data_IF_300287636806
#
_entry.id   IF_300287636806
#
_cell.length_a   1.000
_cell.length_b   1.000
_cell.length_c   1.000
_cell.angle_alpha   90.00
_cell.angle_beta   90.00
_cell.angle_gamma   90.00
#
_symmetry.space_group_name_H-M   'P 1'
#
loop_
_entity.id
_entity.type
_entity.pdbx_description
1 polymer ?
#
# COMPACT_ATOMS: atom_id res chain seq x y z
N UNK A 1 2.28 -21.72 19.01
CA UNK A 1 2.12 -21.50 20.39
C UNK A 1 0.89 -21.17 21.05
N UNK A 2 1.14 -19.49 20.40
CA UNK A 2 0.06 -18.71 20.41
C UNK A 2 -1.47 -19.12 20.15
N UNK A 3 -1.93 -19.42 18.65
CA UNK A 3 -3.20 -20.20 18.12
C UNK A 3 -3.64 -21.19 19.36
N UNK A 4 -3.14 -21.88 20.09
CA UNK A 4 -3.46 -23.42 20.71
C UNK A 4 -3.58 -22.50 21.76
N UNK A 5 -2.70 -22.07 22.75
CA UNK A 5 -3.01 -21.42 23.87
C UNK A 5 -4.00 -20.54 23.84
N UNK A 6 -4.36 -19.68 23.08
CA UNK A 6 -5.31 -18.93 23.13
C UNK A 6 -7.09 -19.54 22.66
N UNK A 7 -6.64 -21.04 22.22
CA UNK A 7 -8.09 -21.63 21.35
C UNK A 7 -8.57 -20.95 19.98
N UNK A 8 -7.89 -20.15 19.24
CA UNK A 8 -7.79 -19.48 18.03
C UNK A 8 -7.91 -20.70 16.81
N UNK A 9 -8.59 -20.28 16.00
CA UNK A 9 -8.69 -21.35 14.89
C UNK A 9 -7.82 -20.03 13.78
N UNK A 10 -7.98 -18.82 13.30
CA UNK A 10 -7.35 -18.05 12.54
C UNK A 10 -6.08 -16.86 13.56
N UNK A 11 -5.32 -16.98 12.87
CA UNK A 11 -4.20 -15.90 13.40
C UNK A 11 -4.18 -14.46 11.85
N UNK A 12 -3.92 -13.59 12.48
CA UNK A 12 -3.56 -12.40 10.86
C UNK A 12 -1.68 -12.04 11.91
N UNK A 13 -0.77 -12.15 11.14
CA UNK A 13 0.35 -11.49 11.53
C UNK A 13 0.82 -10.14 10.61
N UNK A 14 0.90 -8.98 11.32
CA UNK A 14 1.15 -7.49 10.78
C UNK A 14 2.24 -7.32 11.06
N UNK A 15 3.11 -6.39 10.54
CA UNK A 15 4.37 -5.71 10.43
C UNK A 15 3.87 -4.37 11.43
N UNK A 16 4.04 -4.06 12.15
CA UNK A 16 4.32 -2.55 12.40
C UNK A 16 5.71 -1.91 13.41
N UNK A 17 6.52 -2.58 13.36
CA UNK A 17 8.00 -2.38 13.75
C UNK A 17 8.62 -1.40 13.01
N UNK A 18 9.67 -0.72 13.35
CA UNK A 18 10.79 0.18 12.69
C UNK A 18 10.39 -0.35 11.40
N UNK A 19 11.11 0.83 10.57
CA UNK A 19 11.31 0.81 9.38
C UNK A 19 12.40 0.29 8.91
N UNK A 20 13.04 -0.76 8.21
CA UNK A 20 13.69 -1.66 7.70
C UNK A 20 14.37 -0.73 6.36
N UNK A 21 15.89 -1.05 6.07
CA UNK A 21 16.42 -0.94 4.93
C UNK A 21 15.57 -1.46 3.50
N UNK A 22 16.03 -1.23 2.26
CA UNK A 22 15.39 -2.62 1.43
C UNK A 22 16.75 -3.47 1.44
N UNK A 23 16.01 -4.58 1.07
CA UNK A 23 16.84 -5.68 0.72
C UNK A 23 17.76 -5.85 -0.77
N UNK A 24 18.68 -5.88 -1.25
CA UNK A 24 18.82 -6.13 -2.18
C UNK A 24 17.97 -7.09 -3.15
N UNK A 25 17.84 -7.35 -4.58
CA UNK A 25 17.14 -8.37 -4.87
C UNK A 25 18.23 -9.01 -5.69
N UNK A 26 18.80 -10.50 -5.29
CA UNK A 26 19.92 -11.10 -5.98
C UNK A 26 19.57 -12.71 -6.50
N UNK A 27 19.29 -12.79 -7.87
CA UNK A 27 19.48 -14.07 -8.37
C UNK A 27 20.29 -15.57 -7.51
N UNK A 28 19.51 -16.17 -7.33
CA UNK A 28 20.11 -17.34 -6.59
C UNK A 28 19.97 -16.95 -4.90
N UNK A 29 19.72 -16.18 -4.07
CA UNK A 29 19.45 -15.75 -3.21
C UNK A 29 18.32 -15.88 -2.65
N UNK A 30 17.32 -14.32 -3.19
CA UNK A 30 15.83 -14.58 -2.81
C UNK A 30 14.98 -13.99 -3.92
N UNK A 31 15.35 -14.76 -5.12
CA UNK A 31 14.18 -14.59 -6.28
C UNK A 31 13.50 -15.77 -6.80
N UNK A 32 13.67 -16.84 -5.85
CA UNK A 32 12.48 -18.34 -5.71
C UNK A 32 12.24 -18.36 -4.14
N UNK A 33 11.46 -19.45 -3.94
CA UNK A 33 10.83 -19.72 -2.85
C UNK A 33 11.90 -20.66 -2.36
N UNK A 34 12.67 -21.60 -3.15
CA UNK A 34 13.25 -22.64 -2.71
C UNK A 34 15.11 -22.20 -2.56
N UNK A 35 15.55 -20.89 -3.23
CA UNK A 35 16.64 -19.88 -3.04
C UNK A 35 16.21 -18.73 -1.59
N UNK A 36 15.04 -18.77 -1.48
CA UNK A 36 15.09 -17.70 -0.31
C UNK A 36 15.14 -18.79 0.98
N UNK A 37 14.41 -20.26 1.30
CA UNK A 37 14.76 -20.81 2.24
C UNK A 37 15.71 -20.88 2.53
N UNK A 38 16.90 -21.44 1.56
CA UNK A 38 17.91 -21.47 1.77
C UNK A 38 18.94 -20.61 2.17
N UNK A 39 18.96 -19.11 1.98
CA UNK A 39 19.07 -18.06 2.27
C UNK A 39 18.82 -17.47 3.73
N UNK A 40 17.64 -17.98 4.33
CA UNK A 40 17.39 -18.29 5.38
C UNK A 40 18.24 -19.01 6.41
N UNK A 41 18.00 -20.55 6.07
CA UNK A 41 18.98 -21.88 6.99
C UNK A 41 20.19 -21.25 6.45
N UNK A 42 20.97 -20.68 5.54
CA UNK A 42 22.40 -19.82 5.59
C UNK A 42 22.52 -19.11 6.45
N UNK A 43 21.68 -18.17 6.94
CA UNK A 43 21.87 -16.88 7.63
C UNK A 43 22.68 -15.94 6.72
N UNK A 44 22.01 -15.79 5.45
CA UNK A 44 22.69 -14.59 4.29
C UNK A 44 22.08 -13.47 4.92
N UNK A 45 22.94 -12.26 4.88
CA UNK A 45 22.91 -11.18 5.29
C UNK A 45 21.61 -10.27 4.46
N UNK A 46 21.19 -10.21 3.37
CA UNK A 46 20.37 -9.85 3.02
C UNK A 46 18.48 -10.67 3.62
N UNK A 47 18.46 -11.10 4.14
CA UNK A 47 17.41 -12.30 4.49
C UNK A 47 17.12 -10.86 5.74
N UNK A 48 15.74 -9.94 6.19
CA UNK A 48 15.80 -9.41 6.71
C UNK A 48 14.71 -9.74 8.21
N UNK A 49 14.48 -9.28 8.95
CA UNK A 49 13.84 -9.96 10.07
C UNK A 49 11.83 -9.96 9.91
N UNK A 50 11.82 -8.81 8.98
CA UNK A 50 10.54 -8.67 8.83
C UNK A 50 10.24 -10.25 7.58
N UNK A 51 11.93 -10.38 6.60
CA UNK A 51 11.81 -11.65 5.47
C UNK A 51 11.31 -12.91 6.21
N UNK A 52 11.71 -12.78 7.30
CA UNK A 52 11.77 -14.41 8.23
C UNK A 52 10.25 -14.50 8.95
N UNK A 53 9.34 -13.08 9.12
CA UNK A 53 8.28 -13.10 9.67
C UNK A 53 6.99 -13.46 8.81
N UNK A 54 7.19 -12.98 7.61
CA UNK A 54 6.56 -13.15 6.29
C UNK A 54 7.05 -14.75 6.17
N UNK A 55 8.00 -15.23 6.11
CA UNK A 55 8.01 -16.82 5.67
C UNK A 55 7.78 -17.28 6.62
N UNK A 56 7.61 -17.03 8.07
CA UNK A 56 6.60 -18.34 9.08
C UNK A 56 5.84 -17.88 9.41
N UNK A 57 4.50 -17.07 8.59
CA UNK A 57 3.30 -16.77 8.61
C UNK A 57 3.26 -17.63 7.26
N UNK A 58 3.58 -17.67 6.10
CA UNK A 58 3.39 -18.33 5.37
C UNK A 58 3.29 -20.01 5.28
N UNK A 59 4.10 -20.13 6.15
CA UNK A 59 4.51 -21.59 6.34
C UNK A 59 2.97 -22.07 7.42
N UNK A 60 2.92 -21.21 8.08
CA UNK A 60 1.92 -21.27 9.14
C UNK A 60 0.41 -20.94 8.36
N UNK A 61 0.07 -20.59 6.97
CA UNK A 61 -0.82 -20.04 6.97
C UNK A 61 -1.72 -19.17 7.38
N UNK A 62 -1.01 -18.45 8.29
CA UNK A 62 -1.46 -17.05 8.52
C UNK A 62 -1.21 -15.96 7.90
N UNK A 63 -2.01 -15.35 7.33
CA UNK A 63 -2.13 -14.20 6.30
C UNK A 63 -1.21 -13.08 6.82
N UNK A 64 -0.24 -12.75 6.33
CA UNK A 64 0.81 -11.31 6.58
C UNK A 64 0.80 -10.34 5.90
N UNK A 65 0.63 -9.03 6.95
CA UNK A 65 0.50 -7.69 6.06
C UNK A 65 1.84 -6.91 6.57
N UNK A 66 2.76 -6.37 5.44
CA UNK A 66 3.95 -5.57 5.72
C UNK A 66 2.77 -3.87 5.90
N UNK A 67 2.82 -3.28 7.18
CA UNK A 67 2.70 -2.22 7.26
C UNK A 67 3.85 -0.89 6.93
N UNK A 68 5.06 -1.37 7.19
CA UNK A 68 6.19 -0.54 6.80
C UNK A 68 7.10 -0.66 5.40
N UNK A 69 7.73 0.38 4.99
CA UNK A 69 7.57 0.64 3.30
C UNK A 69 8.86 -0.45 3.20
N UNK A 70 9.80 -0.83 3.81
CA UNK A 70 10.50 -1.85 3.37
C UNK A 70 10.21 -2.95 2.33
N UNK A 71 10.86 -3.50 1.51
CA UNK A 71 10.45 -4.72 0.38
C UNK A 71 10.29 -5.91 0.89
N UNK A 72 9.85 -6.25 1.93
CA UNK A 72 9.36 -7.52 2.72
C UNK A 72 9.39 -8.69 1.59
N UNK A 73 8.64 -8.10 0.97
CA UNK A 73 8.12 -9.17 -0.23
C UNK A 73 8.86 -9.49 -1.67
N UNK A 74 10.13 -10.10 -1.52
CA UNK A 74 10.84 -10.11 -2.51
C UNK A 74 10.62 -10.87 -3.30
N UNK A 75 11.04 -11.53 -4.62
CA UNK A 75 10.25 -12.69 -5.52
C UNK A 75 9.91 -13.99 -4.91
N UNK A 76 11.05 -14.41 -4.21
CA UNK A 76 10.84 -15.53 -3.75
C UNK A 76 9.78 -15.82 -2.63
N UNK A 77 9.52 -14.32 -1.69
CA UNK A 77 8.38 -14.51 -0.51
C UNK A 77 7.38 -15.00 -1.38
N UNK A 78 7.00 -13.80 -2.65
CA UNK A 78 5.68 -13.71 -3.44
C UNK A 78 5.41 -15.33 -3.95
N UNK A 79 6.40 -15.78 -4.44
CA UNK A 79 6.79 -17.47 -4.96
C UNK A 79 6.31 -18.28 -4.03
N UNK A 80 6.53 -18.25 -2.39
CA UNK A 80 6.27 -19.26 -1.08
C UNK A 80 5.15 -18.95 -1.06
N UNK A 81 4.37 -17.66 -0.62
CA UNK A 81 2.95 -17.66 -0.72
C UNK A 81 1.72 -18.12 -1.93
N UNK A 82 2.34 -17.99 -3.01
CA UNK A 82 1.78 -18.39 -3.85
C UNK A 82 2.08 -20.21 -3.65
N UNK A 83 3.00 -20.19 -3.82
CA UNK A 83 3.42 -22.14 -3.64
C UNK A 83 2.41 -22.87 -2.47
N UNK A 84 2.08 -21.88 -1.00
CA UNK A 84 1.59 -22.11 -0.17
C UNK A 84 -0.35 -21.49 -0.16
N UNK A 85 -0.61 -20.89 -0.90
CA UNK A 85 -1.98 -20.24 -1.19
C UNK A 85 -2.25 -19.33 -0.08
N UNK A 86 -1.22 -19.12 0.48
CA UNK A 86 -1.06 -18.41 1.73
C UNK A 86 -1.11 -16.28 1.33
N UNK A 87 -1.80 -15.83 2.50
CA UNK A 87 -2.06 -14.63 1.70
C UNK A 87 -1.32 -12.94 2.18
N UNK A 88 -0.89 -12.53 1.35
CA UNK A 88 0.25 -11.15 1.60
C UNK A 88 -0.10 -10.20 1.25
N UNK A 89 -0.08 -9.03 2.16
CA UNK A 89 -0.65 -7.83 1.55
C UNK A 89 0.79 -6.51 2.00
N UNK A 90 0.60 -5.82 1.34
CA UNK A 90 1.21 -4.42 1.65
C UNK A 90 1.68 -3.48 0.39
N UNK A 91 2.51 -2.38 0.45
CA UNK A 91 3.23 -2.05 1.61
C UNK A 91 3.14 -0.84 2.39
N UNK A 92 3.44 -0.60 3.46
CA UNK A 92 3.24 0.91 4.38
C UNK A 92 1.86 1.62 4.33
N UNK A 93 1.61 2.11 5.66
CA UNK A 93 0.38 2.22 5.97
C UNK A 93 0.12 3.49 5.26
N UNK A 94 -1.06 3.91 4.23
CA UNK A 94 -1.40 5.08 3.80
C UNK A 94 -2.55 5.95 4.93
N UNK A 95 -1.47 6.69 5.62
CA UNK A 95 -2.37 7.37 6.94
C UNK A 95 -2.36 8.75 6.39
N UNK A 96 -2.46 9.74 6.96
CA UNK A 96 -3.10 11.16 6.51
C UNK A 96 -2.20 11.78 5.71
N UNK A 97 -1.26 12.28 5.50
CA UNK A 97 -0.54 13.24 4.15
C UNK A 97 -0.77 12.51 2.89
N UNK A 98 -0.72 10.69 3.06
CA UNK A 98 -0.48 9.66 1.50
C UNK A 98 -2.06 10.19 1.14
N UNK A 99 -2.88 9.43 2.08
CA UNK A 99 -4.07 9.53 1.41
C UNK A 99 -4.76 10.75 1.04
N UNK A 100 -4.48 11.69 1.80
CA UNK A 100 -5.04 13.14 1.46
C UNK A 100 -4.47 13.49 -0.05
N UNK A 101 -2.95 13.33 -0.30
CA UNK A 101 -2.35 12.93 -1.66
C UNK A 101 -3.03 12.47 -2.87
N UNK A 102 -3.57 11.26 -2.12
CA UNK A 102 -3.81 10.59 -3.40
C UNK A 102 -5.54 10.36 -3.66
N UNK A 103 -5.99 11.41 -3.13
CA UNK A 103 -7.44 11.91 -3.37
C UNK A 103 -7.40 12.86 -3.80
N UNK A 104 -6.41 13.81 -3.48
CA UNK A 104 -6.23 15.24 -4.37
C UNK A 104 -5.86 15.23 -5.76
N UNK A 105 -4.45 14.74 -5.79
CA UNK A 105 -4.18 14.82 -7.13
C UNK A 105 -5.01 13.47 -8.16
N UNK A 106 -5.74 12.57 -8.17
CA UNK A 106 -6.70 12.15 -8.75
C UNK A 106 -7.71 13.12 -9.14
N UNK A 107 -8.14 13.93 -8.17
CA UNK A 107 -9.20 14.80 -8.44
C UNK A 107 -8.71 16.14 -9.52
N UNK A 108 -7.69 16.68 -9.13
CA UNK A 108 -7.13 17.33 -9.86
C UNK A 108 -6.40 17.30 -11.36
N UNK A 109 -6.08 15.65 -11.39
CA UNK A 109 -5.64 15.54 -13.08
C UNK A 109 -7.29 15.03 -13.89
N UNK A 110 -8.26 14.64 -12.74
CA UNK A 110 -9.45 14.00 -13.77
C UNK A 110 -10.44 15.98 -13.80
N UNK A 111 -10.05 17.02 -13.29
CA UNK A 111 -10.61 17.63 -13.49
C UNK A 111 -9.57 18.21 -14.37
N UNK A 112 -8.93 18.18 -15.11
CA UNK A 112 -7.85 18.60 -15.97
C UNK A 112 -6.99 19.57 -15.70
N UNK A 113 -6.76 19.62 -14.33
CA UNK A 113 -5.73 20.42 -13.86
C UNK A 113 -4.30 19.59 -14.10
N UNK A 114 -3.32 20.25 -14.58
CA UNK A 114 -2.27 19.30 -14.91
C UNK A 114 -1.20 19.88 -13.94
N UNK A 115 -0.62 18.77 -12.86
CA UNK A 115 0.72 19.25 -11.86
C UNK A 115 1.61 18.89 -12.27
N UNK A 116 2.51 20.30 -12.09
CA UNK A 116 3.47 20.44 -12.32
C UNK A 116 4.75 20.32 -11.57
N UNK A 117 4.25 20.49 -10.07
CA UNK A 117 5.67 20.58 -9.20
C UNK A 117 4.56 20.16 -7.79
N UNK A 118 5.24 19.06 -7.27
CA UNK A 118 4.58 18.58 -5.87
C UNK A 118 5.70 18.42 -4.74
N UNK A 119 5.71 19.62 -3.63
CA UNK A 119 6.44 19.22 -2.51
C UNK A 119 5.89 18.76 -1.01
N UNK A 120 6.25 17.96 -0.49
CA UNK A 120 6.31 17.29 0.49
C UNK A 120 6.89 17.00 1.97
N UNK A 121 6.90 17.96 2.63
CA UNK A 121 7.57 18.30 4.04
C UNK A 121 7.03 17.59 5.25
N UNK A 122 7.65 17.00 5.85
CA UNK A 122 7.24 16.02 7.09
C UNK A 122 8.15 16.26 8.21
N UNK A 123 7.50 16.73 9.68
CA UNK A 123 8.20 16.86 10.75
C UNK A 123 7.55 15.72 11.65
N UNK A 124 8.37 14.98 12.35
CA UNK A 124 7.34 13.75 13.78
C UNK A 124 8.51 13.70 14.86
N UNK A 125 8.10 14.01 15.95
CA UNK A 125 8.95 13.59 17.01
C UNK A 125 9.17 12.17 17.68
N UNK A 126 7.89 10.95 17.56
CA UNK A 126 8.31 9.95 18.31
C UNK A 126 8.79 9.18 17.36
N UNK A 127 9.45 7.28 17.97
CA UNK A 127 10.23 6.72 17.90
C UNK A 127 10.30 6.35 15.98
N UNK A 128 9.11 6.62 15.18
CA UNK A 128 9.33 6.68 14.10
C UNK A 128 10.13 7.19 13.39
N UNK A 129 9.56 8.78 13.88
CA UNK A 129 10.85 10.09 12.96
C UNK A 129 11.73 9.81 12.96
N UNK A 130 12.63 9.13 14.95
CA UNK A 130 13.85 8.81 14.95
C UNK A 130 14.33 8.08 14.09
N UNK A 131 13.64 6.76 13.65
CA UNK A 131 14.41 5.83 12.91
C UNK A 131 14.35 6.16 11.78
N UNK A 132 13.32 7.31 10.84
CA UNK A 132 13.79 7.62 9.83
C UNK A 132 14.64 8.53 9.76
N UNK A 133 15.45 9.23 10.43
CA UNK A 133 16.48 10.14 10.57
C UNK A 133 17.74 9.47 9.89
N UNK A 134 17.26 7.89 9.49
CA UNK A 134 18.77 7.43 9.07
C UNK A 134 18.48 7.25 7.82
N UNK A 135 19.20 7.61 6.46
CA UNK A 135 19.22 7.74 5.20
C UNK A 135 18.96 6.55 4.71
N UNK A 136 19.07 5.24 5.09
CA UNK A 136 19.31 3.76 4.91
C UNK A 136 17.21 3.73 4.67
N UNK A 137 16.88 3.79 6.25
CA UNK A 137 15.58 3.91 6.25
C UNK A 137 14.58 4.80 5.73
N UNK A 138 14.99 6.14 5.28
CA UNK A 138 14.53 7.37 5.01
C UNK A 138 14.38 6.84 3.25
N UNK A 139 15.41 6.29 2.38
CA UNK A 139 14.86 5.77 1.43
C UNK A 139 13.65 4.82 1.22
N UNK A 140 13.52 4.11 2.02
CA UNK A 140 12.37 3.00 2.23
C UNK A 140 11.26 4.16 1.92
N UNK A 141 11.08 4.67 3.05
CA UNK A 141 9.75 5.72 3.08
C UNK A 141 9.30 6.94 1.55
N UNK A 142 10.70 7.05 1.19
CA UNK A 142 10.81 7.94 0.03
C UNK A 142 10.16 7.52 -1.36
N UNK A 143 11.14 6.04 -1.59
CA UNK A 143 9.84 5.43 -2.54
C UNK A 143 8.47 5.15 -2.50
N UNK A 144 8.11 4.78 -1.59
CA UNK A 144 6.75 4.20 -0.77
C UNK A 144 5.58 6.00 -1.01
N UNK A 145 6.54 6.72 -0.86
CA UNK A 145 5.41 8.39 -1.20
C UNK A 145 5.89 8.81 -1.95
N UNK A 146 6.66 8.75 -3.03
CA UNK A 146 7.07 9.16 -4.46
C UNK A 146 6.15 8.92 -5.33
N UNK A 147 6.15 7.23 -5.62
CA UNK A 147 5.42 6.50 -6.24
C UNK A 147 3.36 6.69 -6.48
N UNK A 148 3.23 7.00 -5.30
CA UNK A 148 1.54 7.18 -5.62
C UNK A 148 0.78 7.78 -6.22
N UNK A 149 1.76 8.54 -6.95
CA UNK A 149 1.35 9.88 -8.35
C UNK A 149 1.15 9.26 -9.70
N UNK A 150 2.16 7.70 -9.80
CA UNK A 150 3.04 7.80 -11.65
C UNK A 150 1.67 7.15 -11.97
N UNK A 151 0.79 6.39 -11.79
CA UNK A 151 -0.57 5.84 -12.38
C UNK A 151 -1.58 6.59 -12.65
N UNK A 152 -1.85 7.88 -12.15
CA UNK A 152 -2.57 8.56 -12.40
C UNK A 152 -2.21 10.08 -13.17
N UNK A 153 -0.77 10.33 -13.00
CA UNK A 153 -0.32 10.99 -14.51
C UNK A 153 -0.38 10.19 -15.57
N UNK A 154 0.26 8.83 -15.57
CA UNK A 154 0.42 7.95 -16.70
C UNK A 154 -1.14 7.62 -17.59
N UNK A 155 -1.93 7.88 -16.72
CA UNK A 155 -3.67 7.45 -17.04
C UNK A 155 -3.89 8.78 -17.67
N UNK A 156 -3.40 10.10 -18.25
CA UNK A 156 -3.99 10.60 -18.48
C UNK A 156 -2.77 11.31 -19.68
N UNK A 157 -2.85 10.94 -20.92
CA UNK A 157 -2.48 11.60 -21.90
C UNK A 157 -2.03 12.70 -22.65
N UNK A 158 -3.62 13.68 -21.92
CA UNK A 158 -3.98 14.51 -22.68
C UNK A 158 -2.73 16.05 -21.81
N UNK A 159 -2.76 15.67 -20.54
CA UNK A 159 -2.07 16.61 -20.09
C UNK A 159 -0.35 16.39 -19.97
N UNK A 160 0.08 15.16 -19.80
CA UNK A 160 1.52 14.40 -19.84
C UNK A 160 1.62 13.45 -20.66
N UNK A 161 2.67 14.16 -21.69
CA UNK A 161 3.70 13.23 -22.49
C UNK A 161 3.95 11.86 -21.81
N UNK A 162 4.38 10.92 -22.52
CA UNK A 162 4.96 9.58 -22.05
C UNK A 162 6.33 10.00 -21.72
N UNK A 163 5.99 9.13 -20.12
CA UNK A 163 7.58 9.49 -19.34
C UNK A 163 7.78 11.22 -18.51
N UNK A 164 6.46 11.74 -18.78
CA UNK A 164 6.49 12.92 -18.28
C UNK A 164 5.90 12.73 -16.83
N UNK A 165 6.77 13.61 -15.58
CA UNK A 165 5.79 13.59 -14.34
C UNK A 165 6.39 14.95 -14.29
N UNK A 166 5.50 15.02 -12.83
CA UNK A 166 6.04 16.48 -11.80
C UNK A 166 6.99 16.65 -11.24
N UNK A 167 7.61 17.39 -11.09
CA UNK A 167 8.74 17.54 -9.83
C UNK A 167 7.72 17.02 -8.54
N UNK A 168 8.84 16.04 -7.81
CA UNK A 168 7.87 15.18 -6.85
C UNK A 168 9.03 15.24 -6.04
N UNK A 169 8.86 16.23 -4.72
CA UNK A 169 9.77 15.90 -3.53
C UNK A 169 9.35 15.64 -2.27
N UNK A 170 10.10 14.78 -1.44
CA UNK A 170 9.77 14.21 -0.12
C UNK A 170 10.66 14.81 0.58
N UNK A 171 10.26 15.04 2.23
CA UNK A 171 11.18 15.37 3.38
C UNK A 171 10.53 14.57 4.68
N UNK A 172 11.60 14.07 5.17
CA UNK A 172 10.70 13.62 6.25
C UNK A 172 12.19 14.04 7.45
N UNK A 173 11.81 14.85 8.50
CA UNK A 173 12.37 15.35 9.51
C UNK A 173 11.98 14.92 10.96
N UNK A 174 13.35 14.83 11.89
CA UNK A 174 12.84 14.27 13.29
C UNK A 174 13.02 15.52 14.18
N UNK A 175 11.69 15.87 14.43
CA UNK A 175 11.35 17.27 15.33
C UNK A 175 11.24 16.81 16.93
N UNK A 176 11.52 16.52 17.98
CA UNK A 176 11.41 15.82 19.14
C UNK A 176 10.50 16.37 20.02
N UNK A 177 10.13 17.64 19.92
CA UNK A 177 9.07 18.46 20.42
C UNK A 177 7.69 17.72 19.95
N UNK A 178 7.70 17.84 18.52
CA UNK A 178 5.97 17.56 18.17
C UNK A 178 5.94 16.18 18.49
N UNK A 179 6.32 15.47 19.44
CA UNK A 179 6.09 13.95 19.41
C UNK A 179 5.48 13.10 18.76
N UNK A 180 4.50 12.61 18.59
CA UNK A 180 3.74 11.64 17.87
C UNK A 180 2.44 12.83 16.86
N UNK A 181 2.57 13.89 16.74
CA UNK A 181 2.15 15.00 16.52
C UNK A 181 2.41 15.76 15.24
N UNK A 182 2.64 14.60 13.93
CA UNK A 182 2.98 14.83 13.08
C UNK A 182 2.64 15.70 11.84
N UNK A 183 3.66 16.77 11.75
CA UNK A 183 3.07 17.96 10.61
C UNK A 183 3.31 17.69 9.45
N UNK A 184 2.36 18.14 8.16
CA UNK A 184 2.60 17.45 7.07
C UNK A 184 2.12 18.90 6.37
N UNK A 185 3.05 19.22 5.53
CA UNK A 185 3.48 20.81 4.79
C UNK A 185 3.30 20.02 3.39
N UNK A 186 2.36 20.22 2.36
CA UNK A 186 1.92 19.74 0.92
C UNK A 186 2.18 21.21 0.19
N UNK A 187 2.78 21.64 -0.93
CA UNK A 187 2.28 22.50 -1.86
C UNK A 187 2.05 21.52 -3.60
N UNK A 188 1.01 22.37 -3.93
CA UNK A 188 0.75 21.63 -5.00
C UNK A 188 0.78 22.85 -6.19
N UNK A 189 1.81 22.24 -6.88
CA UNK A 189 1.72 23.45 -7.86
C UNK A 189 1.59 23.06 -9.60
N UNK A 190 0.23 23.85 -10.15
CA UNK A 190 -0.22 23.27 -11.06
C UNK A 190 -0.81 24.53 -12.21
N UNK A 191 -0.52 23.84 -13.65
CA UNK A 191 -0.83 24.78 -14.39
C UNK A 191 -2.26 24.82 -15.12
N UNK A 192 -2.93 25.63 -15.53
CA UNK A 192 -4.26 25.68 -15.74
C UNK A 192 -4.39 26.72 -17.41
N UNK A 193 -6.01 26.91 -17.38
CA UNK A 193 -6.39 27.51 -18.69
C UNK A 193 -5.32 28.68 -19.36
N UNK A 194 -5.34 28.47 -20.28
CA UNK A 194 -4.66 29.94 -20.84
C UNK A 194 -3.10 30.40 -19.93
N UNK A 195 -2.24 29.61 -19.77
CA UNK A 195 -0.57 29.62 -19.05
C UNK A 195 -0.94 30.29 -17.71
N UNK A 196 -2.34 30.10 -17.13
CA UNK A 196 -2.23 30.17 -15.36
C UNK A 196 -2.05 29.55 -14.54
N UNK A 197 -1.95 29.65 -13.40
CA UNK A 197 -1.17 28.31 -12.13
C UNK A 197 -2.20 28.61 -11.17
N UNK A 198 -2.55 27.49 -10.86
CA UNK A 198 -2.65 27.53 -9.34
C UNK A 198 -1.91 26.63 -8.60
N UNK A 199 -2.40 27.05 -7.27
CA UNK A 199 -0.87 27.10 -6.34
C UNK A 199 -2.00 26.79 -5.09
N UNK A 200 -1.76 25.04 -4.09
CA UNK A 200 -2.67 25.19 -3.35
C UNK A 200 -1.36 24.33 -2.24
N UNK A 201 -1.89 25.13 -1.32
CA UNK A 201 -0.82 24.67 0.47
C UNK A 201 -1.86 23.52 1.44
N UNK A 202 -1.44 22.92 1.69
CA UNK A 202 -1.68 22.00 3.01
C UNK A 202 -1.04 22.02 3.61
N UNK A 203 -1.57 22.31 5.23
CA UNK A 203 -1.38 21.84 6.17
C UNK A 203 -1.83 21.13 6.88
N UNK A 204 -1.20 20.40 7.32
CA UNK A 204 -1.78 19.00 8.29
C UNK A 204 -1.66 18.75 9.73
N UNK A 205 -2.04 18.84 10.45
CA UNK A 205 -1.75 18.13 11.97
C UNK A 205 -2.43 17.10 12.36
N UNK A 206 -1.72 15.86 12.50
CA UNK A 206 -1.92 14.59 12.76
C UNK A 206 -1.20 14.09 13.68
N UNK A 207 -1.94 13.07 14.85
CA UNK A 207 -1.70 12.62 15.71
C UNK A 207 -1.72 10.90 14.38
N UNK A 208 0.12 10.78 14.38
CA UNK A 208 -0.18 9.54 13.40
C UNK A 208 -0.34 8.27 14.18
N UNK A 209 0.11 7.71 15.47
CA UNK A 209 -0.18 6.15 15.80
C UNK A 209 -2.11 7.17 15.84
N UNK A 210 -3.12 7.42 15.92
CA UNK A 210 -4.41 7.84 16.06
C UNK A 210 -4.75 7.23 14.85
N UNK A 211 -4.20 7.87 13.75
CA UNK A 211 -4.50 7.82 12.16
C UNK A 211 -3.98 6.48 11.75
N UNK A 212 -2.91 5.19 11.86
CA UNK A 212 -2.61 4.45 11.97
C UNK A 212 -3.22 3.35 12.44
N UNK A 213 -3.62 3.86 13.89
CA UNK A 213 -4.95 2.46 14.66
C UNK A 213 -5.51 1.71 13.55
N UNK A 214 -6.74 2.66 13.50
CA UNK A 214 -7.76 2.44 12.74
C UNK A 214 -7.55 1.59 11.23
N UNK A 215 -6.47 1.77 10.78
CA UNK A 215 -5.91 0.99 9.38
C UNK A 215 -5.52 -0.33 9.68
N UNK A 216 -4.82 -0.55 10.91
CA UNK A 216 -4.18 -2.09 11.29
C UNK A 216 -5.74 -2.78 11.36
N UNK A 217 -6.73 -2.29 12.16
CA UNK A 217 -7.81 -3.36 12.36
C UNK A 217 -8.83 -3.49 10.87
N UNK A 218 -8.46 -2.73 10.41
CA UNK A 218 -9.37 -2.85 8.98
C UNK A 218 -8.10 -3.47 8.12
N UNK A 219 -7.48 -3.75 8.10
CA UNK A 219 -6.02 -4.58 7.05
C UNK A 219 -6.45 -5.94 8.10
N UNK A 220 -6.13 -6.16 9.32
CA UNK A 220 -6.71 -7.26 9.77
C UNK A 220 -8.25 -7.81 9.56
N UNK A 221 -9.27 -7.37 9.65
CA UNK A 221 -10.56 -7.24 9.70
C UNK A 221 -10.55 -7.66 8.16
N UNK A 222 -10.14 -6.54 6.98
CA UNK A 222 -10.19 -7.52 5.45
C UNK A 222 -9.78 -8.48 5.15
N UNK A 223 -8.05 -8.48 5.49
CA UNK A 223 -7.75 -9.73 5.66
C UNK A 223 -8.03 -11.38 5.76
N UNK A 224 -8.66 -11.22 7.30
CA UNK A 224 -9.58 -12.51 7.53
C UNK A 224 -10.68 -12.54 6.96
N UNK A 225 -11.32 -11.72 6.88
CA UNK A 225 -12.64 -11.89 5.55
C UNK A 225 -12.42 -12.42 4.59
N UNK A 226 -11.34 -11.56 3.72
CA UNK A 226 -10.80 -12.14 2.46
C UNK A 226 -10.14 -14.14 2.77
N UNK A 227 -9.96 -14.31 3.62
CA UNK A 227 -9.72 -16.02 4.38
C UNK A 227 -10.36 -16.65 4.16
N UNK A 228 -11.96 -16.23 3.85
CA UNK A 228 -13.54 -17.17 4.10
C UNK A 228 -14.05 -16.59 2.73
N UNK A 229 -13.59 -15.73 1.62
CA UNK A 229 -13.69 -15.57 0.10
C UNK A 229 -13.51 -16.33 -0.86
N UNK A 230 -14.10 -17.67 -0.89
CA UNK A 230 -13.97 -18.43 -2.56
C UNK A 230 -14.96 -17.88 -3.36
N UNK A 231 -14.50 -17.63 -5.07
CA UNK A 231 -15.18 -17.57 -5.86
C UNK A 231 -14.73 -19.25 -6.84
N UNK A 232 -15.67 -19.78 -8.36
CA UNK A 232 -15.41 -20.46 -8.69
C UNK A 232 -15.85 -19.95 -10.47
N UNK A 233 -15.35 -20.52 -11.55
CA UNK A 233 -15.92 -20.11 -12.35
C UNK A 233 -17.06 -20.96 -12.47
N UNK A 234 -17.88 -20.44 -13.57
CA UNK A 234 -19.26 -21.65 -13.31
C UNK A 234 -19.08 -23.20 -14.04
N UNK A 235 -18.25 -23.71 -15.00
CA UNK A 235 -17.56 -24.81 -15.37
C UNK A 235 -16.65 -25.52 -14.79
N UNK A 236 -16.44 -24.72 -13.30
CA UNK A 236 -15.58 -25.52 -12.32
C UNK A 236 -16.62 -26.02 -11.56
N UNK A 237 -15.71 -27.09 -10.78
CA UNK A 237 -16.18 -28.07 -9.65
C UNK A 237 -15.49 -26.96 -8.22
N UNK A 238 -14.10 -27.13 -8.62
CA UNK A 238 -13.68 -26.35 -7.03
C UNK A 238 -13.43 -25.23 -7.28
N UNK A 239 -14.02 -24.35 -5.24
CA UNK A 239 -13.69 -23.18 -5.30
C UNK A 239 -12.66 -22.88 -5.43
N UNK A 240 -11.43 -21.70 -5.19
CA UNK A 240 -10.31 -21.04 -5.53
C UNK A 240 -10.50 -19.87 -4.48
N UNK A 241 -9.85 -19.54 -3.69
CA UNK A 241 -9.31 -18.36 -3.01
C UNK A 241 -8.63 -17.09 -4.03
N UNK A 242 -8.70 -15.98 -3.63
CA UNK A 242 -7.95 -14.88 -4.23
C UNK A 242 -6.84 -15.58 -4.42
N UNK A 243 -6.26 -14.19 -5.40
CA UNK A 243 -4.31 -14.69 -5.63
C UNK A 243 -4.07 -13.95 -4.08
N UNK A 244 -2.60 -15.06 -3.98
CA UNK A 244 -1.52 -14.30 -2.53
C UNK A 244 -1.35 -13.32 -2.11
N UNK A 245 -1.09 -12.80 -3.54
CA UNK A 245 -1.10 -11.24 -2.98
C UNK A 245 -2.72 -10.52 -2.71
N UNK A 246 -3.00 -9.68 -2.06
CA UNK A 246 -4.18 -9.44 -1.55
C UNK A 246 -4.64 -7.55 -2.17
N UNK A 247 -4.50 -7.31 -3.74
CA UNK A 247 -4.23 -6.16 -3.32
C UNK A 247 -5.57 -5.43 -3.36
N UNK A 248 -6.84 -6.16 -3.04
CA UNK A 248 -8.01 -5.63 -2.26
C UNK A 248 -7.77 -4.45 -0.96
N UNK A 249 -6.17 -4.56 -0.45
CA UNK A 249 -6.07 -3.72 0.91
C UNK A 249 -4.93 -2.84 0.59
N UNK A 250 -4.93 -2.22 -0.69
CA UNK A 250 -4.30 -1.36 -1.54
C UNK A 250 -5.10 0.46 -0.99
N UNK A 251 -6.31 0.48 -0.51
CA UNK A 251 -7.31 1.44 -0.13
C UNK A 251 -5.86 1.60 1.34
N UNK A 252 -5.84 0.93 2.24
CA UNK A 252 -4.88 1.18 3.19
C UNK A 252 -3.56 1.36 3.45
N UNK A 253 -2.78 1.22 2.41
CA UNK A 253 -1.33 0.52 1.63
C UNK A 253 -0.82 2.25 0.71
N UNK A 254 0.11 2.35 0.85
CA UNK A 254 0.91 3.51 0.39
C UNK A 254 1.44 3.13 -1.22
N UNK A 255 2.23 1.81 -1.13
CA UNK A 255 2.87 1.37 -1.88
C UNK A 255 2.33 -0.14 -2.65
N UNK A 256 0.76 -0.28 -2.87
CA UNK A 256 0.18 -1.34 -2.87
C UNK A 256 0.96 -2.80 -3.65
N UNK A 257 1.19 -4.19 -3.21
CA UNK A 257 1.77 -4.94 -3.90
C UNK A 257 0.34 -5.21 -4.97
N UNK A 258 0.75 -5.53 -6.09
CA UNK A 258 -0.24 -6.22 -6.70
C UNK A 258 0.54 -7.75 -7.35
N UNK A 259 -0.74 -8.38 -8.05
CA UNK A 259 -0.19 -9.79 -8.71
C UNK A 259 0.20 -9.44 -9.69
N UNK A 260 1.80 -10.51 -9.78
CA UNK A 260 2.69 -10.33 -10.15
C UNK A 260 1.85 -10.39 -12.07
N UNK A 261 2.50 -9.03 -12.88
CA UNK A 261 2.14 -8.36 -14.20
C UNK A 261 0.79 -7.82 -14.41
N UNK A 262 0.44 -7.08 -13.27
CA UNK A 262 -1.30 -6.15 -12.85
C UNK A 262 -0.19 -4.84 -13.03
N UNK A 263 -1.52 -3.67 -12.75
CA UNK A 263 -1.47 -2.69 -12.63
C UNK A 263 -1.00 -2.31 -11.38
N UNK A 264 -0.53 -1.55 -10.76
CA UNK A 264 -0.79 -0.51 -9.38
C UNK A 264 -1.77 0.47 -9.65
N UNK A 265 -2.68 0.64 -8.65
CA UNK A 265 -3.68 1.43 -8.27
C UNK A 265 -3.89 2.28 -7.54
N UNK A 266 -3.13 3.79 -7.25
CA UNK A 266 -3.22 4.37 -5.97
C UNK A 266 -4.27 5.74 -6.11
N UNK A 267 -5.18 5.49 -6.96
CA UNK A 267 -6.43 6.73 -6.75
C UNK A 267 -7.06 6.24 -5.72
N UNK A 268 -7.28 7.27 -4.62
CA UNK A 268 -8.44 6.60 -3.11
C UNK A 268 -9.46 5.86 -3.47
N UNK A 269 -10.33 6.49 -4.48
CA UNK A 269 -11.48 6.55 -4.97
C UNK A 269 -11.78 5.55 -6.07
N UNK A 270 -10.88 5.00 -6.33
CA UNK A 270 -10.66 3.93 -7.35
C UNK A 270 -10.78 2.58 -6.14
N UNK A 271 -9.90 2.86 -5.38
CA UNK A 271 -9.51 1.59 -4.38
C UNK A 271 -10.39 1.58 -3.72
N UNK A 272 -11.48 2.29 -3.29
CA UNK A 272 -12.39 1.91 -2.21
C UNK A 272 -13.76 1.75 -2.93
N UNK A 273 -13.62 1.67 -3.95
CA UNK A 273 -15.27 1.38 -4.75
C UNK A 273 -14.77 -0.26 -5.55
N UNK A 274 -13.67 -0.59 -5.89
CA UNK A 274 -13.45 -1.98 -5.83
C UNK A 274 -13.37 -3.01 -4.72
N UNK A 275 -13.17 -2.70 -3.17
CA UNK A 275 -13.55 -2.67 -2.13
C UNK A 275 -15.22 -2.86 -1.67
N UNK A 276 -15.73 -2.33 -1.99
CA UNK A 276 -16.96 -2.13 -1.62
C UNK A 276 -17.90 -3.27 -2.75
N UNK A 277 -17.78 -2.78 -4.20
CA UNK A 277 -17.89 -4.01 -5.82
C UNK A 277 -17.61 -5.25 -5.16
N UNK A 278 -16.70 -5.70 -4.32
CA UNK A 278 -16.08 -7.11 -4.19
C UNK A 278 -17.11 -7.26 -2.98
N UNK A 279 -17.49 -6.56 -2.11
CA UNK A 279 -18.47 -6.94 -0.87
C UNK A 279 -19.86 -6.81 -1.62
N UNK A 280 -20.50 -6.16 -2.64
CA UNK A 280 -21.37 -6.17 -2.74
C UNK A 280 -21.68 -7.57 -3.83
N UNK A 281 -20.24 -8.00 -4.10
CA UNK A 281 -20.84 -8.91 -5.25
C UNK A 281 -20.69 -10.42 -4.27
N UNK A 282 -20.09 -10.26 -2.95
CA UNK A 282 -20.59 -11.59 -2.23
C UNK A 282 -21.85 -11.76 -1.46
N UNK A 283 -22.89 -10.70 -1.65
CA UNK A 283 -24.32 -10.53 -1.19
C UNK A 283 -25.08 -10.41 -2.57
N UNK A 284 -24.99 -10.68 -3.65
CA UNK A 284 -25.40 -11.09 -4.68
C UNK A 284 -25.68 -9.44 -5.50
N UNK A 285 -25.13 -8.22 -5.43
CA UNK A 285 -25.14 -7.20 -5.38
C UNK A 285 -24.78 -6.69 -6.53
N UNK A 286 -25.20 -6.18 -7.72
CA UNK A 286 -24.44 -5.50 -9.13
C UNK A 286 -23.37 -4.38 -8.60
N UNK A 287 -22.13 -4.24 -8.77
CA UNK A 287 -21.21 -3.20 -9.01
C UNK A 287 -22.32 -1.62 -9.04
N UNK A 288 -21.32 -1.13 -8.40
CA UNK A 288 -21.95 0.96 -8.69
C UNK A 288 -21.40 1.15 -9.58
N UNK A 289 -22.59 1.74 -10.60
CA UNK A 289 -22.05 2.58 -11.71
C UNK A 289 -22.14 3.88 -11.76
N UNK A 290 -23.27 4.50 -10.35
CA UNK A 290 -23.48 5.84 -10.42
C UNK A 290 -24.05 6.44 -11.60
N UNK A 291 -24.67 5.83 -12.03
CA UNK A 291 -25.36 6.51 -13.20
C UNK A 291 -26.73 7.20 -13.06
N UNK A 292 -27.74 6.64 -12.02
CA UNK A 292 -28.71 7.29 -11.31
C UNK A 292 -29.65 7.66 -12.90
N UNK A 293 -29.76 6.67 -13.62
CA UNK A 293 -30.72 6.62 -14.98
C UNK A 293 -32.45 7.04 -14.63
N UNK A 294 -32.59 6.09 -14.11
CA UNK A 294 -33.79 6.34 -13.19
C UNK A 294 -34.38 8.06 -13.06
N UNK A 295 -33.28 9.02 -12.79
CA UNK A 295 -33.39 10.19 -12.39
C UNK A 295 -33.56 11.21 -13.39
N UNK A 296 -32.70 10.43 -14.61
CA UNK A 296 -32.55 11.34 -16.06
C UNK A 296 -33.21 10.84 -17.13
N UNK A 297 -34.11 9.78 -17.09
CA UNK A 297 -34.77 9.39 -18.24
C UNK A 297 -36.18 9.46 -18.32
N UNK A 298 -36.66 10.68 -17.60
CA UNK A 298 -38.35 11.01 -17.84
C UNK A 298 -38.75 11.46 -18.91
#
# INVERSE_FOLDING_TARGET
>A
EFKAKNGLDKVIVLWTANTERYADIIPGVNDTAENLINAIKSGHPEVSPSTVFAVASILENAPFINGSPQNTFVPGAIDLAEKNNAFIGGDDFKSGQTKMKSALVDFLINAGIKLTSIASYNHLGNNDGKNLSSQKQFRSKEISKSNVVDDMVAANTVLYKPGEHPDHTVVIKYMPAVGDSKRALDEYYAEIFLGGHQTISLFNVCEDSLLASPLIIDLVIVAELMTRVGWKKEESQDYKGFHSVLSILSYMLKAPLTPPGTPVVNALAKQRAALTNIFRACVGLQPESDMTLEHKLF
#
